data_IF_993467170878
#
_entry.id   IF_993467170878
#
_cell.length_a   1.000
_cell.length_b   1.000
_cell.length_c   1.000
_cell.angle_alpha   90.00
_cell.angle_beta   90.00
_cell.angle_gamma   90.00
#
_symmetry.space_group_name_H-M   'P 1'
#
loop_
_entity.id
_entity.type
_entity.pdbx_description
1 polymer ?
#
# COMPACT_ATOMS: atom_id res chain seq x y z
N UNK A 1 17.15 54.28 -25.12
CA UNK A 1 17.19 53.10 -25.02
C UNK A 1 16.31 52.45 -24.14
N UNK A 2 15.29 51.43 -24.37
CA UNK A 2 14.18 50.86 -23.31
C UNK A 2 14.75 49.62 -23.15
N UNK A 3 15.40 48.66 -22.15
CA UNK A 3 16.02 47.52 -21.69
C UNK A 3 14.42 46.75 -21.36
N UNK A 4 14.23 45.96 -22.07
CA UNK A 4 13.26 44.87 -22.13
C UNK A 4 13.92 43.69 -20.77
N UNK A 5 13.05 43.70 -19.84
CA UNK A 5 13.87 43.19 -18.81
C UNK A 5 12.64 41.58 -19.03
N UNK A 6 12.87 40.43 -19.84
CA UNK A 6 12.70 39.43 -19.87
C UNK A 6 12.50 38.76 -18.67
N UNK A 7 11.81 38.70 -17.52
CA UNK A 7 11.88 37.98 -16.63
C UNK A 7 12.09 36.25 -16.54
N UNK A 8 12.48 36.01 -16.53
CA UNK A 8 12.32 33.92 -16.83
C UNK A 8 11.56 33.67 -15.66
N UNK A 9 10.20 33.59 -15.77
CA UNK A 9 8.94 33.24 -14.91
C UNK A 9 8.72 31.60 -15.14
N UNK A 10 9.93 30.73 -15.15
CA UNK A 10 9.61 29.08 -15.30
C UNK A 10 10.52 28.65 -14.58
N UNK A 11 10.44 28.45 -13.10
CA UNK A 11 11.22 27.34 -12.61
C UNK A 11 10.51 26.98 -11.27
N UNK A 12 9.09 26.33 -11.49
CA UNK A 12 8.80 26.12 -10.01
C UNK A 12 7.80 25.09 -9.67
N UNK A 13 7.59 24.29 -10.58
CA UNK A 13 7.18 22.70 -10.61
C UNK A 13 7.58 21.38 -10.50
N UNK A 14 8.38 20.93 -10.16
CA UNK A 14 9.32 19.86 -9.53
C UNK A 14 9.39 19.05 -7.76
N UNK A 15 8.56 20.35 -6.92
CA UNK A 15 9.02 19.64 -5.70
C UNK A 15 8.04 19.10 -5.22
N UNK A 16 7.22 18.73 -5.45
CA UNK A 16 5.75 17.74 -4.92
C UNK A 16 6.38 15.98 -4.70
N UNK A 17 7.15 16.10 -5.60
CA UNK A 17 7.20 14.33 -5.82
C UNK A 17 8.09 13.94 -4.73
N UNK A 18 8.70 14.10 -4.43
CA UNK A 18 10.15 14.15 -3.12
C UNK A 18 9.66 13.85 -2.03
N UNK A 19 8.27 14.93 -1.56
CA UNK A 19 8.18 14.86 -0.29
C UNK A 19 7.37 13.29 -0.25
N UNK A 20 6.09 12.82 -0.71
CA UNK A 20 5.56 11.44 -0.50
C UNK A 20 6.77 10.51 -0.46
N UNK A 21 7.68 10.48 -1.18
CA UNK A 21 8.53 9.26 -1.64
C UNK A 21 9.58 8.73 0.04
N UNK A 22 9.50 10.41 0.20
CA UNK A 22 10.44 10.17 1.93
C UNK A 22 9.34 10.06 2.94
N UNK A 23 8.15 10.31 2.92
CA UNK A 23 7.51 9.71 4.09
C UNK A 23 6.96 8.18 4.09
N UNK A 24 7.34 7.50 2.64
CA UNK A 24 6.92 6.25 2.58
C UNK A 24 7.88 5.27 3.09
N UNK A 25 9.08 5.90 3.21
CA UNK A 25 10.35 5.55 4.43
C UNK A 25 9.72 5.47 5.90
N UNK A 26 10.58 3.30 5.77
CA UNK A 26 10.02 3.43 7.57
C UNK A 26 8.96 2.24 7.08
N UNK A 27 8.14 2.12 8.78
CA UNK A 27 7.77 0.36 8.92
C UNK A 27 6.21 0.66 9.43
N UNK A 28 5.51 -0.07 8.71
CA UNK A 28 3.74 0.08 8.32
C UNK A 28 3.11 -0.82 8.45
N UNK A 29 2.26 -1.05 9.47
CA UNK A 29 1.79 -1.82 10.08
C UNK A 29 -0.37 -1.63 9.12
N UNK A 30 -0.54 -3.03 8.60
CA UNK A 30 -2.00 -2.94 8.24
C UNK A 30 -2.74 -2.74 9.10
N UNK A 31 -3.89 -1.79 9.63
CA UNK A 31 -4.76 -1.60 10.26
C UNK A 31 -6.57 -2.22 10.07
N UNK A 32 -6.44 -1.76 9.17
CA UNK A 32 -7.53 -2.09 8.23
C UNK A 32 -7.92 -2.26 6.94
N UNK A 33 -8.92 -3.10 6.31
CA UNK A 33 -8.87 -3.26 5.04
C UNK A 33 -10.00 -3.16 4.62
N UNK A 34 -11.13 -2.97 3.70
CA UNK A 34 -11.94 -2.58 3.39
C UNK A 34 -13.11 -4.12 2.69
N UNK A 35 -11.75 -4.87 2.32
CA UNK A 35 -12.89 -6.46 1.89
C UNK A 35 -12.97 -6.86 2.82
N UNK A 36 -12.09 -6.93 3.65
CA UNK A 36 -12.55 -7.33 4.88
C UNK A 36 -14.04 -6.94 5.77
N UNK A 37 -14.96 -5.92 5.44
CA UNK A 37 -16.27 -5.39 5.67
C UNK A 37 -16.43 -5.58 4.96
N UNK A 38 -16.52 -6.03 3.70
CA UNK A 38 -17.49 -5.91 2.53
C UNK A 38 -17.64 -7.54 2.47
N UNK A 39 -16.45 -8.14 2.34
CA UNK A 39 -17.35 -9.88 3.18
C UNK A 39 -17.77 -10.10 4.33
N UNK A 40 -17.63 -9.71 5.09
CA UNK A 40 -18.39 -9.63 6.47
C UNK A 40 -19.73 -8.71 6.07
N UNK A 41 -20.45 -8.82 4.76
CA UNK A 41 -21.80 -8.33 4.39
C UNK A 41 -22.19 -9.47 3.21
N UNK A 42 -21.22 -10.23 2.83
CA UNK A 42 -21.79 -11.01 1.69
C UNK A 42 -22.14 -12.03 2.28
N UNK A 43 -23.11 -13.14 1.53
CA UNK A 43 -24.33 -13.90 1.55
C UNK A 43 -23.71 -15.27 2.04
N UNK A 44 -22.43 -15.00 1.92
CA UNK A 44 -21.36 -16.59 1.94
C UNK A 44 -20.80 -16.11 3.46
N UNK A 45 -21.05 -15.05 3.87
CA UNK A 45 -20.51 -14.76 5.46
C UNK A 45 -21.78 -14.76 6.65
N UNK A 46 -22.62 -14.15 5.85
CA UNK A 46 -23.93 -13.48 6.66
C UNK A 46 -24.96 -14.89 6.62
N UNK A 47 -24.81 -16.07 5.62
CA UNK A 47 -25.54 -17.07 5.75
C UNK A 47 -24.66 -18.32 6.04
N UNK A 48 -23.38 -18.39 6.44
CA UNK A 48 -22.35 -19.45 6.61
C UNK A 48 -22.92 -20.23 8.07
N UNK A 49 -22.41 -21.09 7.77
CA UNK A 49 -22.63 -21.95 9.21
C UNK A 49 -21.17 -21.22 10.47
N UNK A 50 -21.57 -21.52 11.50
CA UNK A 50 -20.34 -21.32 12.62
C UNK A 50 -19.37 -21.32 12.27
N UNK A 51 -19.26 -22.70 11.68
CA UNK A 51 -17.39 -22.86 11.62
C UNK A 51 -16.66 -22.07 10.49
N UNK A 52 -17.35 -22.27 9.68
CA UNK A 52 -17.08 -21.35 8.33
C UNK A 52 -16.72 -19.94 8.86
N UNK A 53 -17.75 -19.14 9.32
CA UNK A 53 -17.44 -18.03 10.09
C UNK A 53 -16.00 -17.83 10.76
N UNK A 54 -15.95 -18.78 11.82
CA UNK A 54 -14.93 -18.28 12.85
C UNK A 54 -13.34 -18.72 12.00
N UNK A 55 -13.31 -19.99 10.97
CA UNK A 55 -11.88 -19.71 9.94
C UNK A 55 -11.83 -18.54 9.21
N UNK A 56 -12.89 -17.86 8.49
CA UNK A 56 -12.36 -16.18 7.85
C UNK A 56 -12.28 -15.28 8.79
N UNK A 57 -12.89 -15.48 10.32
CA UNK A 57 -12.44 -14.70 11.13
C UNK A 57 -10.95 -14.64 11.75
N UNK A 58 -10.66 -15.98 11.82
CA UNK A 58 -9.32 -15.87 12.01
C UNK A 58 -8.03 -15.96 10.94
N UNK A 59 -9.12 -16.03 9.85
CA UNK A 59 -8.01 -15.61 8.50
C UNK A 59 -7.64 -14.00 8.40
N UNK A 60 -8.86 -13.20 8.75
CA UNK A 60 -8.87 -11.50 9.19
C UNK A 60 -8.22 -11.44 9.93
N UNK A 61 -7.98 -11.90 10.94
CA UNK A 61 -7.20 -11.46 12.17
C UNK A 61 -5.73 -11.88 11.66
N UNK A 62 -5.44 -12.95 11.26
CA UNK A 62 -3.96 -13.41 11.01
C UNK A 62 -3.29 -12.35 10.12
N UNK A 63 -4.10 -11.86 9.11
CA UNK A 63 -3.78 -10.79 7.60
C UNK A 63 -3.34 -9.64 8.04
N UNK A 64 -4.63 -9.29 9.28
CA UNK A 64 -4.52 -7.57 9.92
C UNK A 64 -2.96 -7.93 11.00
N UNK A 65 -2.85 -8.57 11.89
CA UNK A 65 -1.90 -9.17 12.67
C UNK A 65 -0.43 -9.56 11.84
N UNK A 66 -0.38 -9.96 10.89
CA UNK A 66 1.20 -10.31 9.70
C UNK A 66 1.57 -9.13 8.96
N UNK A 67 0.30 -8.48 8.24
CA UNK A 67 0.70 -7.52 6.93
C UNK A 67 1.75 -6.37 7.83
N UNK A 68 2.82 -6.56 7.28
CA UNK A 68 3.71 -5.29 7.85
C UNK A 68 4.54 -5.07 6.06
N UNK A 69 4.98 -3.51 5.97
CA UNK A 69 5.72 -3.03 4.85
C UNK A 69 6.74 -2.28 5.73
N UNK A 70 7.72 -2.72 5.07
CA UNK A 70 9.19 -1.74 5.59
C UNK A 70 9.78 -1.26 4.58
N UNK A 71 9.65 -0.01 3.68
CA UNK A 71 9.97 1.18 2.88
C UNK A 71 11.48 1.30 3.43
N UNK A 72 12.82 0.61 2.31
CA UNK A 72 13.90 1.38 2.75
C UNK A 72 14.02 2.74 0.96
N UNK A 73 15.31 3.18 1.08
CA UNK A 73 15.12 4.08 0.01
C UNK A 73 14.50 3.65 -1.49
N UNK A 74 15.45 2.10 -1.73
CA UNK A 74 15.03 1.64 -2.84
C UNK A 74 14.37 0.16 -2.34
N UNK A 75 14.40 -0.08 -1.96
CA UNK A 75 13.97 -1.68 -1.37
C UNK A 75 12.43 -1.54 -0.44
N UNK A 76 12.27 -2.76 -0.35
CA UNK A 76 10.90 -2.91 0.17
C UNK A 76 10.77 -4.73 0.70
N UNK A 77 11.08 -4.66 2.19
CA UNK A 77 10.87 -5.94 2.99
C UNK A 77 9.11 -5.90 3.25
N UNK A 78 8.44 -6.96 3.20
CA UNK A 78 7.18 -7.18 3.62
C UNK A 78 6.80 -8.40 4.03
N UNK A 79 5.86 -8.16 4.85
CA UNK A 79 5.38 -9.83 5.22
C UNK A 79 3.76 -9.70 5.34
N UNK A 80 3.43 -10.97 4.39
CA UNK A 80 1.88 -11.09 4.39
C UNK A 80 1.50 -12.27 4.46
N UNK A 81 0.01 -12.75 4.72
CA UNK A 81 -0.68 -13.84 4.71
C UNK A 81 -0.74 -14.45 3.21
N UNK A 82 -0.37 -15.60 2.84
CA UNK A 82 -0.05 -16.61 1.57
C UNK A 82 -0.82 -17.99 2.13
N UNK A 83 -2.06 -17.73 2.10
CA UNK A 83 -2.70 -19.02 2.25
C UNK A 83 -2.75 -18.84 4.09
N UNK A 84 -2.38 -20.57 4.63
CA UNK A 84 -2.13 -19.98 5.98
C UNK A 84 -1.12 -19.98 6.76
N UNK A 85 0.06 -18.97 5.50
CA UNK A 85 1.24 -19.16 5.99
C UNK A 85 1.87 -17.59 5.80
N UNK A 86 2.18 -16.97 6.99
CA UNK A 86 3.26 -15.79 7.00
C UNK A 86 4.57 -16.20 6.25
N UNK A 87 4.48 -15.18 5.21
CA UNK A 87 5.42 -15.01 4.36
C UNK A 87 6.28 -13.75 3.94
N UNK A 88 7.36 -13.37 4.78
CA UNK A 88 8.25 -12.53 3.98
C UNK A 88 8.65 -12.37 2.97
N UNK A 89 8.84 -11.37 2.27
CA UNK A 89 9.60 -11.37 0.95
C UNK A 89 10.84 -9.77 0.55
N UNK A 90 11.03 -9.87 -0.12
CA UNK A 90 12.00 -8.85 -0.39
C UNK A 90 11.19 -8.01 -1.83
N UNK A 91 11.37 -6.65 -2.16
CA UNK A 91 11.23 -6.36 -3.32
C UNK A 91 12.20 -4.87 -3.68
N UNK A 92 12.04 -4.64 -4.68
CA UNK A 92 12.38 -3.24 -5.24
C UNK A 92 10.60 -2.45 -4.88
N UNK A 93 11.13 -1.08 -4.85
CA UNK A 93 10.13 -0.51 -5.16
C UNK A 93 9.92 0.97 -6.05
N UNK A 94 9.37 1.97 -6.16
CA UNK A 94 9.36 3.26 -7.00
C UNK A 94 8.20 3.42 -6.89
N UNK A 95 7.91 5.21 -6.61
CA UNK A 95 6.44 5.55 -6.83
C UNK A 95 6.30 6.17 -8.35
N UNK A 96 5.89 5.97 -8.76
CA UNK A 96 5.42 6.99 -9.68
C UNK A 96 4.44 7.65 -9.74
N UNK A 97 3.78 8.77 -10.02
CA UNK A 97 3.09 9.63 -9.56
C UNK A 97 2.68 9.40 -8.23
N UNK A 98 0.56 8.70 -8.29
CA UNK A 98 0.20 8.10 -7.48
C UNK A 98 0.07 6.44 -7.31
N UNK A 99 1.21 6.22 -8.27
CA UNK A 99 1.58 4.44 -8.33
C UNK A 99 2.70 3.84 -7.86
N UNK A 100 2.57 2.95 -6.41
CA UNK A 100 3.64 2.39 -5.88
C UNK A 100 3.96 1.07 -6.63
N UNK A 101 5.12 1.03 -7.90
CA UNK A 101 5.22 -0.25 -8.64
C UNK A 101 6.32 -1.02 -7.60
N UNK A 102 5.73 -2.49 -7.39
CA UNK A 102 6.39 -3.16 -6.24
C UNK A 102 6.94 -4.40 -7.12
N UNK A 103 8.47 -4.95 -7.22
CA UNK A 103 8.65 -5.92 -8.09
C UNK A 103 9.75 -6.61 -7.46
N UNK A 104 9.37 -8.01 -6.80
CA UNK A 104 9.68 -8.94 -6.02
C UNK A 104 11.05 -9.44 -6.45
N UNK A 105 12.33 -9.94 -5.71
CA UNK A 105 13.46 -9.79 -5.89
C UNK A 105 13.75 -11.62 -6.42
N UNK A 106 12.98 -11.83 -5.65
CA UNK A 106 12.34 -13.57 -5.43
C UNK A 106 12.21 -14.40 -6.56
N UNK A 107 11.20 -13.48 -7.16
CA UNK A 107 10.19 -14.45 -8.48
C UNK A 107 10.08 -13.12 -9.31
N UNK A 108 9.54 -13.42 -10.42
CA UNK A 108 9.34 -12.88 -11.92
C UNK A 108 7.59 -11.88 -11.30
N UNK A 109 7.43 -11.63 -9.86
CA UNK A 109 6.35 -11.10 -10.29
C UNK A 109 6.18 -9.51 -9.55
N UNK A 110 5.03 -8.62 -10.10
CA UNK A 110 4.91 -7.61 -10.15
C UNK A 110 3.77 -6.93 -9.02
N UNK A 111 3.90 -6.32 -8.57
CA UNK A 111 2.44 -5.91 -8.16
C UNK A 111 2.57 -4.02 -8.20
N UNK A 112 1.14 -3.65 -8.00
CA UNK A 112 1.03 -2.14 -8.33
C UNK A 112 0.27 -1.51 -7.15
N UNK A 113 0.18 -0.90 -6.86
CA UNK A 113 -0.58 0.18 -5.62
C UNK A 113 -1.16 1.47 -5.82
N UNK A 114 -2.17 1.82 -6.25
CA UNK A 114 -2.52 3.36 -5.80
C UNK A 114 -2.74 3.85 -4.78
N UNK A 115 -1.59 4.76 -4.45
CA UNK A 115 -1.39 5.68 -3.39
C UNK A 115 -2.48 6.56 -3.32
N UNK A 116 -3.29 6.84 -2.35
CA UNK A 116 -4.37 7.35 -1.80
C UNK A 116 -3.95 8.81 -1.34
N UNK A 117 -3.34 8.28 0.44
CA UNK A 117 -2.46 9.26 1.32
C UNK A 117 -1.17 8.69 1.82
N UNK A 118 -0.09 9.56 2.33
CA UNK A 118 1.08 8.96 2.51
C UNK A 118 1.02 10.90 3.65
N UNK A 119 1.20 10.06 4.99
CA UNK A 119 1.77 11.15 5.73
C UNK A 119 2.35 10.78 7.14
N UNK A 120 3.01 11.47 8.35
CA UNK A 120 3.79 10.77 9.60
C UNK A 120 2.66 9.08 9.78
N UNK A 121 1.52 9.36 9.76
CA UNK A 121 0.88 8.50 11.11
C UNK A 121 0.47 7.40 9.95
N UNK A 122 0.00 7.57 8.75
CA UNK A 122 -1.16 6.68 8.05
C UNK A 122 -0.74 6.52 6.35
N UNK A 123 -0.57 5.27 5.88
CA UNK A 123 -0.48 5.16 4.69
C UNK A 123 -2.02 4.75 3.71
N UNK A 124 -2.52 5.50 2.99
CA UNK A 124 -3.64 4.56 2.74
C UNK A 124 -3.35 4.17 1.08
N UNK A 125 -3.35 2.99 0.25
CA UNK A 125 -3.37 2.30 -0.82
C UNK A 125 -4.56 0.95 -0.94
N UNK A 126 -4.93 1.26 -2.70
CA UNK A 126 -5.11 0.09 -3.02
C UNK A 126 -4.60 -0.82 -3.85
N UNK A 127 -5.27 -2.20 -4.04
CA UNK A 127 -4.03 -2.84 -5.72
C UNK A 127 -4.75 -2.21 -6.80
N UNK A 128 -3.66 -2.17 -7.71
CA UNK A 128 -4.03 -1.95 -8.87
C UNK A 128 -4.02 -3.27 -9.90
N UNK A 129 -5.09 -4.00 -10.58
CA UNK A 129 -5.26 -5.26 -10.82
C UNK A 129 -5.86 -4.80 -12.22
N UNK A 130 -4.93 -5.64 -12.98
CA UNK A 130 -5.90 -5.27 -14.68
C UNK A 130 -5.58 -3.83 -14.76
N UNK A 131 -4.95 -2.96 -14.55
CA UNK A 131 -4.88 -1.80 -14.63
C UNK A 131 -5.44 -0.84 -14.31
N UNK A 132 -6.77 -1.82 -13.14
CA UNK A 132 -7.73 -0.81 -12.37
C UNK A 132 -7.49 -0.45 -11.31
N UNK A 133 -7.49 0.47 -10.68
CA UNK A 133 -7.64 0.45 -8.80
C UNK A 133 -8.68 0.02 -8.57
N UNK A 134 -8.61 -1.00 -7.24
CA UNK A 134 -9.20 -1.60 -7.05
C UNK A 134 -10.21 -1.21 -6.24
N UNK A 135 -11.21 -1.52 -5.53
CA UNK A 135 -12.42 -1.18 -4.84
C UNK A 135 -12.50 -0.48 -3.73
N UNK A 136 -11.49 -1.65 -2.77
CA UNK A 136 -11.28 -1.47 -1.43
C UNK A 136 -9.95 -1.57 -0.69
N UNK A 137 -9.63 0.00 -0.33
CA UNK A 137 -8.67 0.66 0.74
C UNK A 137 -7.99 -0.43 1.93
N UNK A 138 -6.77 -0.55 1.83
CA UNK A 138 -5.70 -0.73 2.67
C UNK A 138 -5.03 0.72 3.87
N UNK A 139 -5.63 0.92 4.99
CA UNK A 139 -5.30 1.65 5.89
C UNK A 139 -3.95 0.78 6.35
N UNK A 140 -2.80 1.65 6.51
CA UNK A 140 -1.37 1.17 7.18
C UNK A 140 -1.08 2.41 8.31
N UNK A 141 -0.81 1.69 9.28
CA UNK A 141 0.07 2.57 10.52
C UNK A 141 1.10 2.66 10.58
N UNK A 142 1.84 4.01 11.01
CA UNK A 142 3.02 3.88 10.98
C UNK A 142 3.24 2.76 12.67
N UNK A 143 4.73 2.10 12.37
CA UNK A 143 4.97 0.74 13.33
C UNK A 143 6.27 1.44 13.98
N UNK A 144 6.11 2.11 14.91
CA UNK A 144 7.37 2.46 15.66
C UNK A 144 8.50 1.51 16.03
N UNK A 145 8.53 0.31 15.80
CA UNK A 145 9.47 -0.83 16.31
C UNK A 145 10.76 -0.52 16.02
#
# INVERSE_FOLDING_TARGET
MKYLIILPLVFLYSIGFSQERELLVGSWKLKSYDAIAKIRLSPGYVFGDSVSVAQIENQFKKTLDSTTYIFGKDSLTYASLEGSNIVNRQALWELKENTICIKETERNYLREAHLFMVNKDSLIIAPIVDGQIGSSKMLFIRDSK
#
